data_IF_815470703052
#
_entry.id   IF_815470703052
#
_cell.length_a   1.000
_cell.length_b   1.000
_cell.length_c   1.000
_cell.angle_alpha   90.00
_cell.angle_beta   90.00
_cell.angle_gamma   90.00
#
_symmetry.space_group_name_H-M   'P 1'
#
loop_
_entity.id
_entity.type
_entity.pdbx_description
1 polymer ?
#
# COMPACT_ATOMS: atom_id res chain seq x y z
N UNK A 1 -0.05 17.54 -6.14
CA UNK A 1 0.74 15.92 -5.51
C UNK A 1 0.99 15.90 -4.50
N UNK A 2 1.09 14.43 -4.12
CA UNK A 2 1.60 14.00 -3.12
C UNK A 2 3.46 13.80 -2.83
N UNK A 3 3.85 14.87 -1.26
CA UNK A 3 5.04 15.12 -1.00
C UNK A 3 5.16 14.43 -0.21
N UNK A 4 6.64 13.80 0.14
CA UNK A 4 7.10 13.00 1.08
C UNK A 4 7.88 14.05 2.17
N UNK A 5 7.20 13.89 3.19
CA UNK A 5 8.03 14.64 4.55
C UNK A 5 8.61 14.23 5.17
N UNK A 6 10.01 14.23 5.63
CA UNK A 6 10.97 13.71 6.20
C UNK A 6 11.30 14.49 7.58
N UNK A 7 11.25 14.27 8.66
CA UNK A 7 11.71 14.61 9.71
C UNK A 7 11.54 16.03 10.29
N UNK A 8 10.23 16.61 9.51
CA UNK A 8 9.57 17.92 9.94
C UNK A 8 8.90 18.25 10.92
N UNK A 9 9.08 19.24 11.81
CA UNK A 9 8.15 19.71 12.99
C UNK A 9 7.05 19.92 13.41
N UNK A 10 6.00 19.12 13.19
CA UNK A 10 4.61 20.18 12.65
C UNK A 10 3.56 19.31 13.93
N UNK A 11 3.02 20.36 14.58
CA UNK A 11 1.29 19.95 15.18
C UNK A 11 2.08 20.22 16.66
N UNK A 12 1.23 20.46 17.66
CA UNK A 12 1.35 21.22 19.24
C UNK A 12 0.72 19.28 19.95
N UNK A 13 1.10 18.64 18.99
CA UNK A 13 0.68 17.22 19.53
C UNK A 13 1.79 16.56 19.26
N UNK A 14 2.57 16.66 18.81
CA UNK A 14 4.08 15.87 18.35
C UNK A 14 5.37 16.37 18.85
N UNK A 15 5.17 15.19 20.06
CA UNK A 15 6.64 15.31 20.85
C UNK A 15 7.39 13.99 20.30
N UNK A 16 9.15 14.31 20.59
CA UNK A 16 9.72 13.34 19.89
C UNK A 16 11.70 13.43 21.20
N UNK A 17 11.70 12.43 21.41
CA UNK A 17 13.33 12.38 21.67
C UNK A 17 14.20 12.30 21.19
N UNK A 18 14.22 12.49 19.60
CA UNK A 18 14.93 12.34 18.30
C UNK A 18 15.03 13.25 17.74
N UNK A 19 14.16 14.41 17.80
CA UNK A 19 13.75 15.51 16.96
C UNK A 19 13.77 14.84 15.75
N UNK A 20 12.59 14.04 15.72
CA UNK A 20 11.84 13.66 14.17
C UNK A 20 12.63 12.77 13.66
N UNK A 21 13.95 12.27 13.88
CA UNK A 21 14.84 11.82 12.72
C UNK A 21 13.65 10.47 12.80
N UNK A 22 13.80 10.02 11.53
CA UNK A 22 13.16 8.38 10.91
C UNK A 22 12.08 9.01 10.70
N UNK A 23 11.53 9.66 11.22
CA UNK A 23 10.08 10.21 10.61
C UNK A 23 9.43 10.27 9.36
N UNK A 24 8.70 10.07 8.55
CA UNK A 24 8.48 10.50 7.53
C UNK A 24 6.63 10.27 7.14
N UNK A 25 6.15 11.05 6.79
CA UNK A 25 4.20 10.98 5.99
C UNK A 25 4.23 11.96 4.53
N UNK A 26 3.11 12.05 4.46
CA UNK A 26 2.55 12.20 2.62
C UNK A 26 1.82 13.63 3.36
N UNK A 27 2.12 14.69 2.41
CA UNK A 27 1.39 16.10 2.14
C UNK A 27 1.05 15.92 1.36
N UNK A 28 -0.68 16.38 0.39
CA UNK A 28 -0.78 16.76 -0.47
C UNK A 28 -0.80 17.94 -0.62
N UNK A 29 0.39 18.46 -1.81
CA UNK A 29 0.35 19.80 -2.29
C UNK A 29 -0.26 20.02 -3.93
N UNK A 30 -1.48 21.08 -3.83
CA UNK A 30 -1.89 21.51 -5.16
C UNK A 30 -0.80 22.06 -6.07
N UNK A 31 -0.27 23.07 -5.95
CA UNK A 31 0.91 23.25 -6.61
C UNK A 31 2.13 22.92 -7.27
N UNK A 32 2.62 21.49 -6.31
CA UNK A 32 3.83 20.64 -6.20
C UNK A 32 3.11 20.06 -7.75
N UNK A 33 5.03 19.50 -8.15
CA UNK A 33 5.12 18.82 -9.22
C UNK A 33 4.46 19.39 -10.84
N UNK A 34 5.44 19.11 -12.08
CA UNK A 34 5.31 18.97 -13.06
C UNK A 34 4.07 18.67 -13.80
N UNK A 35 3.84 18.83 -14.89
CA UNK A 35 2.60 18.45 -15.92
C UNK A 35 2.60 17.14 -15.68
N UNK A 36 4.38 16.72 -15.98
CA UNK A 36 5.03 15.49 -16.55
C UNK A 36 5.40 14.93 -15.22
N UNK A 37 5.04 14.97 -14.14
CA UNK A 37 5.78 14.22 -12.88
C UNK A 37 4.42 14.31 -12.54
N UNK A 38 3.35 14.91 -12.38
CA UNK A 38 1.93 14.33 -12.16
C UNK A 38 1.20 13.10 -13.10
N UNK A 39 1.54 13.54 -14.78
CA UNK A 39 1.32 12.32 -15.34
C UNK A 39 2.06 10.91 -15.23
N UNK A 40 3.31 11.02 -14.66
CA UNK A 40 3.65 10.17 -14.19
C UNK A 40 3.64 9.00 -13.07
N UNK A 41 2.98 10.00 -11.67
CA UNK A 41 2.31 9.85 -10.94
C UNK A 41 1.04 8.94 -10.98
N UNK A 42 -0.03 9.41 -12.22
CA UNK A 42 -1.31 8.32 -12.56
C UNK A 42 -1.20 7.54 -13.18
N UNK A 43 0.02 7.39 -14.47
CA UNK A 43 0.67 6.43 -14.57
C UNK A 43 1.08 5.41 -13.76
N UNK A 44 1.60 5.49 -12.07
CA UNK A 44 2.11 4.42 -11.81
C UNK A 44 1.16 3.78 -10.96
N UNK A 45 -0.30 4.55 -10.55
CA UNK A 45 -1.53 4.41 -10.02
C UNK A 45 -2.24 3.42 -10.99
N UNK A 46 -1.93 3.75 -12.20
CA UNK A 46 -2.92 3.06 -13.62
C UNK A 46 -1.95 1.19 -13.51
N UNK A 47 -0.92 1.04 -13.78
CA UNK A 47 -0.22 -0.07 -13.46
C UNK A 47 -0.17 -0.44 -12.37
N UNK A 48 -0.66 -0.07 -11.08
CA UNK A 48 -0.42 -0.93 -9.68
C UNK A 48 -1.92 -1.50 -10.30
N UNK A 49 -2.83 -0.40 -10.37
CA UNK A 49 -4.51 -1.10 -10.30
C UNK A 49 -4.48 -2.44 -11.44
N UNK A 50 -4.08 -2.19 -12.82
CA UNK A 50 -4.23 -2.87 -13.79
C UNK A 50 -3.10 -4.40 -13.40
N UNK A 51 -1.88 -4.22 -12.35
CA UNK A 51 -1.23 -5.14 -12.15
C UNK A 51 -1.71 -5.75 -10.48
N UNK A 52 -2.45 -5.42 -9.41
CA UNK A 52 -2.64 -5.21 -8.34
C UNK A 52 -3.11 -6.78 -7.99
N UNK A 53 -3.55 -7.97 -8.50
CA UNK A 53 -3.40 -9.59 -8.69
C UNK A 53 -1.99 -10.10 -9.05
N UNK A 54 -1.20 -9.88 -9.75
CA UNK A 54 0.28 -10.38 -10.02
C UNK A 54 1.16 -9.70 -9.02
N UNK A 55 1.40 -8.04 -9.10
CA UNK A 55 2.43 -7.15 -7.95
C UNK A 55 1.27 -6.11 -6.65
N UNK A 56 1.64 -6.69 -6.26
CA UNK A 56 0.83 -6.78 -4.80
C UNK A 56 1.35 -5.57 -3.84
N UNK A 57 2.71 -5.26 -4.25
CA UNK A 57 3.10 -3.96 -3.19
C UNK A 57 3.44 -2.85 -4.30
N UNK A 58 3.14 -1.25 -4.06
CA UNK A 58 3.41 0.08 -4.54
C UNK A 58 5.02 -0.29 -5.23
N UNK A 59 5.94 -0.92 -4.39
CA UNK A 59 7.21 -0.50 -4.98
C UNK A 59 7.77 0.81 -5.10
N UNK A 60 7.24 1.12 -3.79
CA UNK A 60 7.81 2.37 -3.79
C UNK A 60 7.43 4.01 -4.39
N UNK A 61 6.90 3.68 -5.79
CA UNK A 61 7.43 3.91 -6.95
C UNK A 61 6.93 5.46 -7.11
N UNK A 62 6.80 6.14 -6.33
CA UNK A 62 6.39 7.73 -6.08
C UNK A 62 7.48 7.82 -5.13
N UNK A 63 8.01 7.75 -4.23
CA UNK A 63 8.84 8.09 -2.69
C UNK A 63 10.41 7.63 -3.33
N UNK A 64 10.68 6.48 -4.10
CA UNK A 64 11.59 6.39 -5.08
C UNK A 64 11.77 8.04 -6.19
N UNK A 65 10.78 8.13 -6.63
CA UNK A 65 10.93 8.93 -8.17
C UNK A 65 11.31 10.54 -7.20
N UNK A 66 10.80 10.95 -6.30
CA UNK A 66 11.07 11.98 -5.05
C UNK A 66 12.43 12.18 -4.79
N UNK A 67 12.90 11.48 -4.08
CA UNK A 67 14.19 11.09 -3.80
C UNK A 67 15.48 11.08 -4.65
N UNK A 68 14.87 10.03 -5.74
CA UNK A 68 16.35 10.13 -6.71
C UNK A 68 16.32 11.32 -7.33
N UNK A 69 15.36 12.35 -7.47
CA UNK A 69 15.34 14.02 -8.10
C UNK A 69 16.46 14.91 -6.65
N UNK A 70 16.13 14.02 -5.29
CA UNK A 70 16.55 15.22 -4.58
C UNK A 70 18.11 14.59 -4.11
N UNK A 71 18.80 12.90 -4.66
CA UNK A 71 19.79 12.99 -4.10
C UNK A 71 20.30 12.40 -5.39
N UNK A 72 21.31 13.56 -6.04
CA UNK A 72 22.07 13.26 -7.43
C UNK A 72 23.46 12.14 -6.89
N UNK A 73 23.10 10.99 -7.20
CA UNK A 73 24.09 9.72 -7.20
C UNK A 73 25.01 9.78 -8.47
N UNK A 74 25.77 9.20 -8.29
CA UNK A 74 26.37 8.48 -9.95
C UNK A 74 25.88 7.27 -10.59
N UNK A 75 26.37 7.69 -11.39
CA UNK A 75 25.48 5.88 -12.83
C UNK A 75 25.37 4.87 -11.79
N UNK A 76 24.60 4.09 -12.17
CA UNK A 76 24.49 2.63 -11.42
C UNK A 76 25.13 2.20 -12.65
N UNK A 77 25.69 1.45 -12.16
CA UNK A 77 27.38 0.61 -13.55
C UNK A 77 26.25 -0.23 -13.76
N UNK A 78 26.70 -1.15 -15.38
CA UNK A 78 25.88 -2.19 -15.73
C UNK A 78 25.54 -3.53 -15.19
N UNK A 79 24.93 -4.22 -14.89
CA UNK A 79 25.17 -5.49 -14.28
C UNK A 79 25.60 -6.68 -14.93
N UNK A 80 26.98 -7.38 -14.67
CA UNK A 80 27.16 -8.64 -14.35
C UNK A 80 26.46 -9.59 -14.05
N UNK A 81 26.02 -10.56 -15.07
CA UNK A 81 25.08 -11.47 -14.97
C UNK A 81 26.34 -12.67 -14.89
N UNK A 82 26.46 -13.41 -13.54
CA UNK A 82 26.95 -14.49 -13.63
C UNK A 82 25.91 -15.77 -13.10
N UNK A 83 26.47 -17.07 -14.57
CA UNK A 83 25.22 -18.15 -14.48
C UNK A 83 25.67 -18.95 -13.07
N UNK A 84 24.23 -19.64 -13.15
CA UNK A 84 24.92 -20.70 -11.88
C UNK A 84 26.05 -21.69 -12.20
N UNK A 85 26.42 -21.87 -13.16
CA UNK A 85 27.79 -22.80 -13.72
C UNK A 85 28.59 -21.97 -13.63
N UNK A 86 28.96 -20.31 -13.77
CA UNK A 86 30.23 -19.88 -13.59
C UNK A 86 30.84 -19.62 -12.25
N UNK A 87 32.15 -19.47 -12.38
CA UNK A 87 32.78 -18.94 -11.39
C UNK A 87 32.27 -17.96 -10.66
N UNK A 88 32.02 -17.47 -9.72
CA UNK A 88 31.79 -15.95 -9.01
C UNK A 88 33.16 -14.94 -8.96
N UNK A 89 33.63 -14.09 -9.86
CA UNK A 89 34.39 -13.57 -10.48
C UNK A 89 34.28 -11.59 -9.10
N UNK A 90 35.96 -11.71 -8.53
CA UNK A 90 35.86 -10.16 -7.52
C UNK A 90 35.37 -9.31 -8.13
N UNK A 91 35.41 -8.90 -9.70
CA UNK A 91 34.79 -8.29 -10.60
C UNK A 91 33.38 -7.65 -10.59
N UNK A 92 32.71 -9.25 -10.80
CA UNK A 92 30.74 -9.42 -10.35
C UNK A 92 30.79 -8.81 -9.41
N UNK A 93 31.25 -10.04 -8.16
CA UNK A 93 30.76 -9.37 -6.93
C UNK A 93 30.95 -7.77 -6.48
N UNK A 94 31.98 -7.49 -6.77
CA UNK A 94 32.57 -5.34 -6.35
C UNK A 94 31.15 -4.67 -7.35
N UNK A 95 31.14 -5.18 -8.46
CA UNK A 95 30.13 -4.27 -9.54
C UNK A 95 29.04 -4.70 -8.79
N UNK A 96 28.38 -5.40 -8.53
CA UNK A 96 27.18 -5.87 -7.72
C UNK A 96 26.85 -5.32 -6.75
N UNK A 97 27.85 -5.71 -5.48
CA UNK A 97 27.76 -4.58 -4.43
C UNK A 97 27.84 -2.78 -4.81
N UNK A 98 28.45 -2.64 -5.46
CA UNK A 98 28.58 -1.09 -6.07
C UNK A 98 27.14 -0.54 -6.60
N UNK A 99 26.46 -1.15 -7.46
CA UNK A 99 25.28 -1.14 -7.75
C UNK A 99 24.01 -0.75 -6.66
N UNK A 100 24.23 -2.19 -5.74
CA UNK A 100 23.24 -1.98 -4.83
C UNK A 100 23.64 -0.75 -3.84
N UNK A 101 25.14 -0.18 -3.56
CA UNK A 101 25.14 0.53 -2.80
C UNK A 101 24.80 2.54 -3.75
N UNK A 102 25.08 2.16 -4.26
CA UNK A 102 24.83 3.32 -5.44
C UNK A 102 22.92 3.42 -5.51
N UNK A 103 22.34 2.11 -5.86
CA UNK A 103 20.85 2.39 -5.89
C UNK A 103 19.96 2.68 -4.44
N UNK A 104 20.59 2.34 -3.63
CA UNK A 104 20.19 2.77 -1.80
C UNK A 104 20.65 3.91 -1.59
N UNK A 105 21.84 4.78 -1.78
CA UNK A 105 22.24 6.00 -1.48
C UNK A 105 21.11 6.79 -2.47
N UNK A 106 20.54 6.64 -3.35
CA UNK A 106 19.94 7.72 -4.48
C UNK A 106 18.48 7.96 -3.67
N UNK A 107 17.79 6.73 -2.76
CA UNK A 107 16.80 6.72 -2.22
C UNK A 107 16.62 7.22 -0.35
N UNK A 108 18.37 7.14 -0.15
CA UNK A 108 18.24 8.00 1.29
C UNK A 108 17.52 8.91 1.41
N UNK A 109 16.84 9.49 2.61
CA UNK A 109 16.47 10.14 3.44
C UNK A 109 17.72 11.26 3.59
N UNK A 110 17.42 13.28 3.61
CA UNK A 110 18.47 14.07 4.04
C UNK A 110 18.75 13.84 5.55
N UNK A 111 18.03 12.98 6.65
CA UNK A 111 18.19 13.03 8.22
C UNK A 111 18.98 11.30 7.91
N UNK A 112 19.07 10.81 7.09
CA UNK A 112 19.97 9.63 6.73
C UNK A 112 19.50 8.01 7.07
N UNK A 113 18.01 7.76 7.24
CA UNK A 113 16.77 7.09 6.97
C UNK A 113 16.57 6.20 5.95
N UNK A 114 15.99 5.68 5.31
CA UNK A 114 15.32 4.78 4.31
C UNK A 114 14.20 4.55 4.32
N UNK A 115 13.36 5.80 3.66
CA UNK A 115 11.76 5.69 3.82
C UNK A 115 11.43 4.21 3.22
N UNK A 116 10.20 3.52 3.64
CA UNK A 116 9.45 2.53 3.69
C UNK A 116 8.15 2.86 3.86
N UNK A 117 7.68 1.87 3.09
CA UNK A 117 6.02 1.62 3.19
C UNK A 117 6.26 0.30 4.06
N UNK A 118 5.88 0.96 5.55
CA UNK A 118 5.52 -0.56 6.55
C UNK A 118 3.98 -0.51 5.92
N UNK A 119 3.52 -1.38 5.16
CA UNK A 119 1.93 -2.11 5.04
C UNK A 119 1.46 -3.07 5.77
N UNK A 120 0.99 -3.14 6.57
CA UNK A 120 0.55 -4.19 7.64
C UNK A 120 -0.92 -4.24 7.28
N UNK A 121 -1.88 -4.65 7.77
CA UNK A 121 -2.97 -5.04 7.75
C UNK A 121 -3.81 -3.83 6.98
N UNK A 122 -4.17 -4.85 6.24
CA UNK A 122 -5.51 -3.96 4.69
C UNK A 122 -6.58 -3.43 5.75
N UNK A 123 -6.79 -4.02 6.63
CA UNK A 123 -8.55 -3.87 7.62
C UNK A 123 -8.24 -2.89 8.38
N UNK A 124 -7.23 -1.79 8.46
CA UNK A 124 -7.07 -0.43 10.12
C UNK A 124 -7.19 0.58 9.06
N UNK A 125 -7.54 0.22 7.82
CA UNK A 125 -7.99 1.77 7.38
C UNK A 125 -9.86 2.07 7.37
N UNK A 126 -10.43 0.94 7.13
CA UNK A 126 -11.85 0.81 7.15
C UNK A 126 -12.10 1.25 8.69
N UNK A 127 -11.96 0.50 9.95
CA UNK A 127 -12.65 0.69 11.03
C UNK A 127 -11.85 2.33 11.67
N UNK A 128 -10.95 2.59 10.52
CA UNK A 128 -10.27 3.85 11.58
C UNK A 128 -11.19 4.71 10.94
N UNK A 129 -12.06 4.86 9.84
CA UNK A 129 -13.02 5.72 8.78
C UNK A 129 -14.30 5.76 9.55
N UNK A 130 -15.04 4.54 10.09
CA UNK A 130 -15.59 3.99 10.89
C UNK A 130 -15.79 5.07 12.16
N UNK A 131 -14.83 5.02 12.71
CA UNK A 131 -14.25 5.26 14.28
C UNK A 131 -14.41 6.95 13.82
N UNK A 132 -13.33 7.12 13.03
CA UNK A 132 -14.09 9.07 12.54
C UNK A 132 -15.12 9.94 12.16
N UNK A 133 -16.01 9.24 11.39
CA UNK A 133 -17.20 8.77 10.79
C UNK A 133 -18.24 8.91 12.33
N UNK A 134 -18.07 8.27 13.22
CA UNK A 134 -18.86 8.37 14.43
C UNK A 134 -18.40 9.52 15.12
N UNK A 135 -17.47 9.63 15.12
CA UNK A 135 -16.58 11.01 16.10
C UNK A 135 -17.08 12.16 16.01
N UNK A 136 -17.34 12.29 14.45
CA UNK A 136 -17.71 13.21 13.55
C UNK A 136 -16.19 14.51 13.17
N UNK A 137 -15.07 13.50 13.37
CA UNK A 137 -13.51 13.76 12.94
C UNK A 137 -12.85 13.17 11.58
N UNK A 138 -13.64 12.86 10.88
CA UNK A 138 -13.04 12.34 9.41
C UNK A 138 -12.89 13.74 8.29
N UNK A 139 -13.55 14.72 8.36
CA UNK A 139 -12.56 16.22 7.27
C UNK A 139 -11.62 16.75 8.39
N UNK A 140 -11.53 16.46 9.71
CA UNK A 140 -10.43 17.50 10.72
C UNK A 140 -9.25 16.17 10.51
N UNK A 141 -9.59 15.44 10.82
CA UNK A 141 -7.99 14.40 10.55
C UNK A 141 -7.82 13.98 9.38
N UNK A 142 -8.84 13.54 8.13
CA UNK A 142 -8.65 13.04 6.92
C UNK A 142 -8.42 14.28 5.87
N UNK A 143 -7.92 14.70 4.88
CA UNK A 143 -7.72 15.83 4.08
C UNK A 143 -8.80 14.97 2.79
N UNK A 144 -9.42 15.57 1.61
CA UNK A 144 -10.00 15.26 0.92
C UNK A 144 -9.42 14.30 0.07
N UNK A 145 -8.40 14.51 -0.30
CA UNK A 145 -7.13 13.88 -1.10
C UNK A 145 -6.79 12.29 -0.31
N UNK A 146 -6.66 12.34 1.15
CA UNK A 146 -5.93 11.41 1.71
C UNK A 146 -7.41 9.97 2.06
N UNK A 147 -9.04 10.63 2.05
CA UNK A 147 -10.12 10.23 1.78
C UNK A 147 -10.51 9.50 0.51
N UNK A 148 -9.52 10.14 -0.98
CA UNK A 148 -9.60 9.92 -1.95
C UNK A 148 -8.63 8.39 -2.12
N UNK A 149 -7.44 9.04 -1.59
CA UNK A 149 -6.54 7.50 -1.93
C UNK A 149 -7.11 6.44 -1.10
N UNK A 150 -7.73 6.43 0.02
CA UNK A 150 -8.35 5.69 1.11
C UNK A 150 -8.96 4.68 0.00
N UNK A 151 -10.10 4.84 -0.38
CA UNK A 151 -11.17 4.31 -1.52
C UNK A 151 -10.38 4.01 -2.32
N UNK A 152 -9.30 4.54 -2.69
CA UNK A 152 -8.72 3.92 -4.16
C UNK A 152 -7.95 2.24 -3.27
N UNK A 153 -7.50 2.83 -2.08
CA UNK A 153 -6.36 1.73 -1.50
C UNK A 153 -7.68 0.50 -1.34
N UNK A 154 -8.50 0.70 -0.34
CA UNK A 154 -9.26 -0.17 -0.33
C UNK A 154 -9.50 -0.95 -1.45
N UNK A 155 -9.96 -0.32 -2.87
CA UNK A 155 -10.90 -0.82 -4.14
C UNK A 155 -9.69 -1.98 -5.22
N UNK A 156 -8.23 -1.41 -4.36
CA UNK A 156 -7.18 -2.20 -5.17
C UNK A 156 -7.08 -3.34 -4.34
N UNK A 157 -7.40 -3.51 -2.87
CA UNK A 157 -6.97 -4.80 -2.44
C UNK A 157 -8.13 -5.63 -2.17
N UNK A 158 -9.18 -5.19 -2.80
CA UNK A 158 -10.38 -6.27 -3.03
C UNK A 158 -9.69 -7.35 -3.79
N UNK A 159 -10.12 -8.67 -3.56
CA UNK A 159 -9.73 -10.05 -3.67
C UNK A 159 -10.40 -10.54 -5.27
N UNK A 160 -10.29 -11.10 -6.14
CA UNK A 160 -10.76 -11.75 -7.37
C UNK A 160 -12.67 -11.96 -7.31
N UNK A 161 -12.39 -12.83 -5.65
CA UNK A 161 -13.66 -13.62 -5.09
C UNK A 161 -14.44 -12.38 -4.82
N UNK A 162 -14.03 -11.01 -4.66
CA UNK A 162 -14.68 -9.99 -3.65
C UNK A 162 -15.02 -9.58 -2.53
N UNK A 163 -14.49 -10.77 -2.02
CA UNK A 163 -13.97 -10.70 -0.11
C UNK A 163 -12.75 -9.81 -0.17
N UNK A 164 -12.03 -9.51 1.09
CA UNK A 164 -11.00 -8.66 1.80
C UNK A 164 -10.60 -9.25 2.56
N UNK A 165 -9.13 -9.87 2.45
CA UNK A 165 -8.10 -10.29 3.60
C UNK A 165 -7.84 -9.30 4.44
N UNK A 166 -7.08 -9.62 5.74
CA UNK A 166 -6.93 -9.29 7.08
C UNK A 166 -5.06 -7.82 6.31
N UNK A 167 -4.57 -9.24 6.11
CA UNK A 167 -3.29 -8.62 5.72
C UNK A 167 -2.51 -8.52 4.35
N UNK A 168 -3.04 -9.02 3.32
CA UNK A 168 -2.43 -9.07 2.12
C UNK A 168 -3.65 -9.89 1.02
N UNK A 169 -3.84 -9.21 0.14
CA UNK A 169 -4.65 -10.10 -1.05
C UNK A 169 -3.82 -11.04 -1.09
N UNK A 170 -4.61 -12.56 -0.87
CA UNK A 170 -4.03 -14.21 -1.30
C UNK A 170 -3.58 -14.57 -2.53
N UNK A 171 -2.25 -14.73 -2.45
CA UNK A 171 -1.02 -15.01 -2.79
C UNK A 171 -1.20 -16.67 -3.63
N UNK A 172 -1.70 -17.46 -2.97
CA UNK A 172 -1.57 -18.72 -2.56
C UNK A 172 -2.70 -19.59 -2.46
N UNK A 173 -2.75 -20.66 -3.08
CA UNK A 173 -3.99 -21.68 -3.60
C UNK A 173 -4.77 -22.49 -2.20
N UNK A 174 -6.25 -22.58 -1.88
CA UNK A 174 -6.42 -22.93 -0.75
C UNK A 174 -6.06 -24.58 -0.24
N UNK A 175 -5.96 -25.41 -1.34
CA UNK A 175 -5.14 -26.75 -1.53
C UNK A 175 -3.73 -26.80 -0.67
N UNK A 176 -3.34 -25.35 -0.39
CA UNK A 176 -2.02 -25.62 0.35
C UNK A 176 -1.82 -25.72 1.99
N UNK A 177 -3.18 -25.43 1.82
CA UNK A 177 -2.82 -25.54 3.78
C UNK A 177 -3.37 -27.29 4.30
N UNK A 178 -3.41 -28.23 3.22
CA UNK A 178 -2.91 -29.44 3.63
C UNK A 178 -1.79 -29.81 4.07
N UNK A 179 -0.74 -29.23 3.83
CA UNK A 179 0.48 -28.75 3.88
C UNK A 179 1.08 -28.14 5.23
N UNK A 180 -0.24 -27.87 6.15
CA UNK A 180 0.07 -27.09 7.05
C UNK A 180 0.28 -28.07 8.77
N UNK A 181 1.94 -27.96 9.18
CA UNK A 181 2.62 -28.59 9.78
C UNK A 181 2.08 -28.31 11.26
N UNK A 182 1.39 -27.03 11.90
CA UNK A 182 0.82 -26.77 13.09
C UNK A 182 -0.52 -27.88 13.25
N UNK A 183 -0.12 -28.29 14.31
CA UNK A 183 -1.09 -29.43 14.82
C UNK A 183 -2.11 -28.79 15.83
N UNK A 184 -2.50 -27.22 16.23
CA UNK A 184 -3.18 -26.65 16.86
C UNK A 184 -3.41 -25.22 16.31
N UNK A 185 -3.78 -25.07 15.31
CA UNK A 185 -3.85 -23.78 14.41
C UNK A 185 -4.15 -24.02 12.85
N UNK A 186 -5.48 -23.83 12.60
CA UNK A 186 -6.00 -24.02 11.12
C UNK A 186 -5.98 -22.86 10.55
N UNK A 187 -5.82 -22.96 9.51
CA UNK A 187 -5.93 -21.74 8.32
C UNK A 187 -4.89 -20.97 8.49
N UNK A 188 -3.88 -21.17 8.60
CA UNK A 188 -2.61 -20.28 8.60
C UNK A 188 -1.54 -20.44 7.65
N UNK A 189 -1.43 -20.87 6.32
CA UNK A 189 -0.78 -21.12 5.84
C UNK A 189 -0.87 -20.39 4.69
N UNK A 190 -2.34 -19.85 4.60
CA UNK A 190 -2.25 -18.70 3.45
C UNK A 190 -3.32 -17.97 4.18
N UNK A 191 -3.13 -16.43 3.33
CA UNK A 191 -4.24 -15.66 3.66
C UNK A 191 -5.55 -15.38 3.00
N UNK A 192 -6.72 -15.57 3.81
CA UNK A 192 -7.93 -15.50 3.65
C UNK A 192 -8.54 -14.33 3.38
N UNK A 193 -9.63 -14.42 2.29
CA UNK A 193 -10.63 -13.13 2.86
C UNK A 193 -11.78 -13.73 3.81
N UNK A 194 -12.00 -12.58 4.87
CA UNK A 194 -12.77 -12.63 6.07
C UNK A 194 -14.23 -11.80 5.93
N UNK A 195 -14.93 -12.47 6.34
CA UNK A 195 -16.40 -11.35 6.44
C UNK A 195 -16.42 -10.11 7.11
N UNK A 196 -15.95 -10.20 7.64
CA UNK A 196 -15.66 -8.75 9.29
C UNK A 196 -15.09 -7.88 8.00
N UNK A 197 -13.26 -8.01 7.07
CA UNK A 197 -12.94 -7.52 6.61
C UNK A 197 -13.96 -6.96 5.68
N UNK A 198 -14.44 -7.85 4.83
CA UNK A 198 -15.09 -7.15 3.46
C UNK A 198 -16.13 -6.51 4.48
N UNK A 199 -17.08 -6.59 5.36
CA UNK A 199 -18.35 -6.04 6.20
C UNK A 199 -17.85 -4.61 6.41
N UNK A 200 -16.51 -4.55 6.73
CA UNK A 200 -16.08 -3.06 7.17
C UNK A 200 -15.33 -2.82 6.35
N UNK A 201 -14.89 -2.92 5.14
CA UNK A 201 -14.56 -2.39 3.78
C UNK A 201 -16.00 -1.99 3.29
N UNK A 202 -17.09 -2.46 2.94
CA UNK A 202 -18.16 -1.90 2.82
C UNK A 202 -18.49 -0.45 3.00
N UNK A 203 -18.83 -1.15 4.63
CA UNK A 203 -19.07 0.33 5.77
C UNK A 203 -18.01 1.53 5.50
N UNK A 204 -17.14 1.34 5.50
CA UNK A 204 -16.10 2.34 4.99
C UNK A 204 -16.51 3.14 4.01
N UNK A 205 -16.62 2.29 2.19
CA UNK A 205 -17.03 2.43 0.88
C UNK A 205 -18.51 3.38 0.79
N UNK A 206 -19.18 2.46 1.77
CA UNK A 206 -20.81 3.43 1.45
C UNK A 206 -20.45 4.57 2.62
N UNK A 207 -19.81 4.96 3.45
CA UNK A 207 -19.40 6.32 4.23
C UNK A 207 -19.00 7.26 3.46
N UNK A 208 -17.86 6.90 2.61
CA UNK A 208 -16.66 7.94 1.53
C UNK A 208 -17.88 8.14 0.30
N UNK A 209 -19.09 7.20 -0.01
CA UNK A 209 -19.81 7.76 -1.22
C UNK A 209 -20.81 8.75 -1.01
N UNK A 210 -20.87 8.54 0.54
CA UNK A 210 -21.57 9.71 0.71
C UNK A 210 -20.91 11.51 1.29
N UNK A 211 -19.77 11.03 1.61
CA UNK A 211 -18.77 11.85 1.63
C UNK A 211 -18.14 12.89 0.26
N UNK A 212 -18.13 12.25 -0.43
CA UNK A 212 -17.65 12.64 -1.36
C UNK A 212 -18.62 11.96 -2.92
N UNK A 213 -19.83 12.60 -3.06
CA UNK A 213 -20.47 12.41 -4.41
C UNK A 213 -20.01 12.70 -5.75
N UNK A 214 -20.30 11.24 -6.65
CA UNK A 214 -19.14 11.67 -7.98
C UNK A 214 -18.33 11.14 -8.29
N UNK A 215 -16.86 11.05 -6.72
CA UNK A 215 -16.24 10.27 -6.59
C UNK A 215 -16.25 8.80 -6.93
N UNK A 216 -15.16 8.69 -8.41
CA UNK A 216 -15.24 7.21 -8.73
C UNK A 216 -16.28 5.97 -8.29
N UNK A 217 -17.51 6.56 -8.51
CA UNK A 217 -19.03 6.12 -7.91
C UNK A 217 -18.99 4.54 -8.51
N UNK A 218 -18.89 4.44 -10.07
CA UNK A 218 -18.85 3.16 -10.75
C UNK A 218 -17.99 2.21 -9.73
N UNK A 219 -16.59 2.70 -9.87
CA UNK A 219 -16.01 1.39 -9.17
C UNK A 219 -16.00 0.94 -8.05
N UNK A 220 -16.65 1.92 -6.38
CA UNK A 220 -17.22 1.90 -5.51
C UNK A 220 -17.87 1.05 -5.75
N UNK A 221 -19.40 1.38 -6.34
CA UNK A 221 -20.23 0.43 -6.65
C UNK A 221 -20.17 -0.90 -7.09
N UNK A 222 -19.33 -1.43 -7.98
CA UNK A 222 -18.53 -2.17 -8.43
C UNK A 222 -18.28 -3.36 -6.97
N UNK A 223 -17.17 -2.50 -6.25
CA UNK A 223 -16.48 -2.94 -5.25
C UNK A 223 -16.88 -3.26 -4.25
N UNK A 224 -18.56 -2.67 -4.04
CA UNK A 224 -19.69 -2.62 -2.75
C UNK A 224 -20.09 -4.22 -3.33
N UNK A 225 -20.35 -4.32 -4.82
CA UNK A 225 -21.15 -4.96 -5.33
C UNK A 225 -20.76 -7.04 -4.84
N UNK A 226 -19.32 -6.91 -5.21
CA UNK A 226 -18.80 -7.81 -5.35
C UNK A 226 -18.59 -8.21 -3.57
N UNK A 227 -18.35 -7.12 -2.90
CA UNK A 227 -18.06 -7.46 -1.42
C UNK A 227 -19.18 -8.09 -0.75
N UNK A 228 -20.58 -7.90 -1.70
CA UNK A 228 -21.86 -8.38 -1.17
C UNK A 228 -21.99 -9.76 -1.60
N UNK A 229 -22.02 -9.59 -2.83
CA UNK A 229 -22.16 -11.27 -3.28
C UNK A 229 -20.73 -12.20 -2.31
N UNK A 230 -19.60 -11.85 -2.13
CA UNK A 230 -18.89 -12.55 -1.57
C UNK A 230 -19.49 -12.71 -0.17
N UNK A 231 -19.83 -11.72 0.80
CA UNK A 231 -20.82 -11.88 1.77
C UNK A 231 -21.67 -13.24 2.17
N UNK A 232 -22.70 -13.30 0.64
CA UNK A 232 -23.90 -14.07 0.72
C UNK A 232 -23.67 -15.18 0.26
N UNK A 233 -22.31 -15.57 -0.75
CA UNK A 233 -21.72 -17.09 -0.68
C UNK A 233 -21.18 -17.75 0.45
N UNK A 234 -20.90 -16.85 1.10
CA UNK A 234 -20.17 -17.18 2.74
C UNK A 234 -21.24 -17.68 3.60
N UNK A 235 -22.34 -17.49 3.69
CA UNK A 235 -23.37 -17.54 4.43
C UNK A 235 -23.70 -19.13 4.25
N UNK A 236 -24.10 -19.67 5.81
CA UNK A 236 -24.28 -20.92 6.35
C UNK A 236 -25.96 -20.46 5.46
N UNK A 237 -26.53 -22.14 5.43
CA UNK A 237 -28.17 -22.05 5.46
C UNK A 237 -28.54 -22.02 6.39
N UNK A 238 -28.08 -21.90 7.98
CA UNK A 238 -28.91 -21.05 9.09
C UNK A 238 -28.78 -19.87 9.47
N UNK A 239 -28.26 -19.68 8.16
CA UNK A 239 -28.05 -17.71 8.25
C UNK A 239 -26.54 -17.09 9.52
N UNK A 240 -25.83 -18.11 9.97
CA UNK A 240 -24.78 -17.65 9.93
C UNK A 240 -23.91 -17.20 9.13
N UNK A 241 -22.40 -17.27 9.54
CA UNK A 241 -21.27 -16.62 8.55
C UNK A 241 -20.33 -17.80 9.65
#
# INVERSE_FOLDING_TARGET
>A
MWKLKIAEREGPWLTTTNNHVGRQHWEFDHEAGTPQERDQVERYREEFTKNRFQIKQSADLLMRMQLRKENPCGAIPAAIKVKETEDITEEAMTTTLRRAISFYSTIQAHDGHWPAESAGPLFFLPPLVIALYVTGAVNEILSPEHQKEIIRYICNHQSSNGGFPAWEPQRAFSWLEKFNPTEFFEDVLIEREYVECTASAIQGLVLFRQLHPGHRTKEIDSCITRALKYIEETQNPDGSW
#
